data_IF_428231321161
#
_entry.id   IF_428231321161
#
_cell.length_a   1.000
_cell.length_b   1.000
_cell.length_c   1.000
_cell.angle_alpha   90.00
_cell.angle_beta   90.00
_cell.angle_gamma   90.00
#
_symmetry.space_group_name_H-M   'P 1'
#
loop_
_entity.id
_entity.type
_entity.pdbx_description
1 polymer ?
#
# COMPACT_ATOMS: atom_id res chain seq x y z
N UNK A 1 -3.11 -21.63 3.81
CA UNK A 1 -2.08 -20.67 3.24
C UNK A 1 -1.38 -19.50 4.05
N UNK A 2 -0.07 -19.54 4.28
CA UNK A 2 0.14 -18.54 5.50
C UNK A 2 -0.32 -16.90 4.38
N UNK A 3 -0.92 -16.03 6.00
CA UNK A 3 -1.43 -14.81 5.36
C UNK A 3 -0.14 -13.73 5.19
N UNK A 4 0.08 -13.01 4.38
CA UNK A 4 1.36 -12.07 4.13
C UNK A 4 0.50 -10.62 4.36
N UNK A 5 1.11 -9.80 5.42
CA UNK A 5 0.71 -8.91 6.26
C UNK A 5 2.14 -8.65 5.96
N UNK A 6 2.13 -7.50 5.48
CA UNK A 6 3.00 -6.43 5.24
C UNK A 6 3.31 -4.82 5.72
N UNK A 7 3.36 -4.18 6.43
CA UNK A 7 3.40 -2.87 6.98
C UNK A 7 4.75 -1.47 6.56
N UNK A 8 3.65 -0.65 6.47
CA UNK A 8 4.78 0.31 5.71
C UNK A 8 4.48 1.82 6.39
N UNK A 9 5.03 2.70 7.40
CA UNK A 9 4.69 3.47 7.91
C UNK A 9 5.26 5.23 7.71
N UNK A 10 5.14 6.00 7.68
CA UNK A 10 5.89 7.25 7.71
C UNK A 10 6.00 7.67 9.04
N UNK A 11 5.76 7.01 10.00
CA UNK A 11 5.84 7.42 11.65
C UNK A 11 4.08 8.15 11.92
N UNK A 12 3.03 8.59 11.43
CA UNK A 12 2.20 9.43 11.92
C UNK A 12 0.80 8.14 10.87
N UNK A 13 1.22 7.42 9.71
CA UNK A 13 -0.03 6.49 9.63
C UNK A 13 1.07 5.33 9.33
N UNK A 14 0.39 4.22 9.27
CA UNK A 14 0.89 2.33 9.22
C UNK A 14 -0.56 2.04 8.34
N UNK A 15 0.22 2.13 7.12
CA UNK A 15 -0.77 1.33 5.97
C UNK A 15 -0.18 -0.07 6.25
N UNK A 16 -0.99 -1.11 6.33
CA UNK A 16 -1.24 -2.40 5.89
C UNK A 16 -1.86 -3.36 4.79
N UNK A 17 -0.41 -3.87 4.45
CA UNK A 17 -0.75 -4.51 2.64
C UNK A 17 -1.08 -5.77 2.89
N UNK A 18 -2.43 -6.37 3.05
CA UNK A 18 -2.61 -7.80 2.66
C UNK A 18 -2.81 -7.98 0.97
N UNK A 19 -1.70 -8.63 0.30
CA UNK A 19 -1.90 -9.16 -0.92
C UNK A 19 -2.41 -9.39 -1.76
N UNK A 20 -3.16 -10.93 -0.59
CA UNK A 20 -4.78 -11.30 -0.85
C UNK A 20 -5.67 -10.46 -1.02
N UNK A 21 -5.70 -9.36 -0.38
CA UNK A 21 -6.84 -9.26 -0.13
C UNK A 21 -6.85 -7.74 -1.18
N UNK A 22 -5.96 -6.86 -0.94
CA UNK A 22 -5.82 -5.62 -1.74
C UNK A 22 -5.72 -5.49 -3.19
N UNK A 23 -5.25 -6.49 -3.36
CA UNK A 23 -4.84 -6.93 -5.23
C UNK A 23 -6.04 -6.55 -6.08
N UNK A 24 -7.28 -7.03 -5.34
CA UNK A 24 -8.74 -7.02 -6.35
C UNK A 24 -9.08 -5.70 -6.42
N UNK A 25 -9.17 -4.80 -5.63
CA UNK A 25 -9.85 -3.43 -4.95
C UNK A 25 -9.57 -2.86 -6.49
N UNK A 26 -8.24 -2.20 -6.78
CA UNK A 26 -7.43 -1.47 -7.62
C UNK A 26 -7.87 0.41 -7.05
N UNK A 27 -9.02 0.31 -6.18
CA UNK A 27 -9.29 1.80 -5.66
C UNK A 27 -7.73 2.60 -4.85
N UNK A 28 -7.07 1.81 -4.33
CA UNK A 28 -6.01 2.68 -3.84
C UNK A 28 -5.21 3.18 -4.52
N UNK A 29 -4.69 2.56 -5.59
CA UNK A 29 -3.61 2.82 -6.36
C UNK A 29 -4.44 3.84 -7.62
N UNK A 30 -6.00 4.14 -8.18
CA UNK A 30 -6.67 4.85 -8.94
C UNK A 30 -7.02 5.94 -7.67
N UNK A 31 -7.14 6.14 -6.66
CA UNK A 31 -7.03 7.42 -5.79
C UNK A 31 -5.69 8.22 -5.53
N UNK A 32 -4.67 7.28 -4.75
CA UNK A 32 -3.81 8.21 -4.32
C UNK A 32 -2.11 7.13 -4.82
N UNK A 33 -1.95 7.28 -6.60
CA UNK A 33 -1.23 6.66 -7.34
C UNK A 33 0.63 6.77 -6.48
N UNK A 34 0.52 8.03 -6.11
CA UNK A 34 1.87 8.66 -5.49
C UNK A 34 2.18 7.63 -4.43
N UNK A 35 1.19 6.83 -3.27
CA UNK A 35 1.63 6.16 -1.92
C UNK A 35 0.69 4.66 -2.78
N UNK A 36 0.60 4.24 -3.69
CA UNK A 36 -0.39 2.95 -4.01
C UNK A 36 0.24 2.61 -5.73
N UNK A 37 1.15 1.95 -6.13
CA UNK A 37 1.67 1.98 -6.97
C UNK A 37 1.93 0.33 -7.91
N UNK A 38 1.12 -0.36 -8.51
CA UNK A 38 1.92 -1.87 -8.53
C UNK A 38 2.64 -2.40 -9.78
N UNK A 39 3.21 -1.27 -10.26
CA UNK A 39 4.43 -1.25 -10.84
C UNK A 39 5.89 -1.35 -10.16
N UNK A 40 6.00 -0.41 -8.93
CA UNK A 40 7.16 0.14 -8.17
C UNK A 40 6.81 -1.39 -6.74
N UNK A 41 7.73 -1.71 -6.71
CA UNK A 41 8.67 -2.44 -5.71
C UNK A 41 9.62 -1.27 -4.58
N UNK A 42 9.22 -1.30 -3.37
CA UNK A 42 7.67 -1.58 -2.57
C UNK A 42 6.35 -1.30 -3.38
N UNK A 43 5.10 -2.07 -2.81
CA UNK A 43 4.35 -1.79 -3.77
C UNK A 43 3.44 -0.09 -3.12
N UNK A 44 3.91 -0.41 -1.76
CA UNK A 44 3.48 0.91 -0.84
C UNK A 44 4.37 2.12 -0.43
N UNK A 45 4.39 3.47 -0.67
CA UNK A 45 5.31 4.19 -0.40
C UNK A 45 4.79 4.98 0.65
N UNK A 46 4.26 4.86 2.22
CA UNK A 46 3.91 5.84 2.90
C UNK A 46 4.16 6.85 2.53
N UNK A 47 5.27 7.58 2.54
CA UNK A 47 5.77 8.82 2.47
C UNK A 47 5.08 9.65 0.73
N UNK A 48 4.46 9.00 -0.15
CA UNK A 48 4.06 9.65 -1.15
C UNK A 48 3.13 10.28 -0.98
N UNK A 49 2.60 11.01 -0.10
CA UNK A 49 1.72 12.32 -0.09
C UNK A 49 1.55 12.79 1.37
N UNK A 50 1.49 14.25 1.25
CA UNK A 50 0.99 14.93 3.14
C UNK A 50 0.44 14.10 3.66
N UNK A 51 0.47 13.82 4.69
CA UNK A 51 -0.53 13.15 5.70
C UNK A 51 -1.21 14.66 6.86
#
# INVERSE_FOLDING_TARGET
>A
MSEIIKRYTNGEVTVIWQPAKCIHSTICFRGLPEVFDPNKRPWVNAEGAST
#
